data_IF_329430371307
#
_entry.id   IF_329430371307
#
_cell.length_a   1.000
_cell.length_b   1.000
_cell.length_c   1.000
_cell.angle_alpha   90.00
_cell.angle_beta   90.00
_cell.angle_gamma   90.00
#
_symmetry.space_group_name_H-M   'P 1'
#
loop_
_entity.id
_entity.type
_entity.pdbx_description
1 polymer ?
#
# COMPACT_ATOMS: atom_id res chain seq x y z
N UNK A 1 -27.69 -22.23 -17.00
CA UNK A 1 -26.69 -21.54 -16.18
C UNK A 1 -27.03 -20.22 -15.69
N UNK A 2 -27.22 -19.63 -14.30
CA UNK A 2 -26.92 -18.09 -14.65
C UNK A 2 -25.42 -18.58 -13.86
N UNK A 3 -24.36 -17.45 -14.77
CA UNK A 3 -23.13 -17.46 -14.25
C UNK A 3 -23.13 -16.99 -13.06
N UNK A 4 -22.03 -17.66 -12.45
CA UNK A 4 -21.89 -17.50 -10.68
C UNK A 4 -20.26 -16.36 -10.77
N UNK A 5 -20.58 -15.52 -10.20
CA UNK A 5 -19.40 -14.55 -9.96
C UNK A 5 -18.72 -14.77 -9.15
N UNK A 6 -18.72 -15.92 -8.25
CA UNK A 6 -17.62 -16.30 -7.05
C UNK A 6 -17.16 -18.06 -7.10
N UNK A 7 -16.16 -18.37 -6.15
CA UNK A 7 -15.41 -19.73 -6.12
C UNK A 7 -16.12 -19.88 -4.94
N UNK A 8 -15.93 -21.27 -4.89
CA UNK A 8 -16.21 -21.59 -3.34
C UNK A 8 -15.06 -22.34 -2.62
N UNK A 9 -14.63 -21.69 -1.62
CA UNK A 9 -12.74 -21.73 -0.68
C UNK A 9 -13.48 -23.15 -0.24
N UNK A 10 -11.95 -23.62 0.35
CA UNK A 10 -11.79 -25.05 1.08
C UNK A 10 -12.72 -24.23 2.58
N UNK A 11 -13.21 -23.76 2.83
CA UNK A 11 -13.56 -23.54 4.03
C UNK A 11 -15.25 -23.75 3.86
N UNK A 12 -15.82 -23.53 2.61
CA UNK A 12 -17.02 -23.09 2.40
C UNK A 12 -17.58 -21.61 1.61
N UNK A 13 -16.54 -20.46 2.17
CA UNK A 13 -16.91 -19.42 1.85
C UNK A 13 -17.64 -19.16 0.15
N UNK A 14 -18.54 -18.39 -0.44
CA UNK A 14 -18.22 -18.17 -1.35
C UNK A 14 -17.82 -16.32 -1.68
N UNK A 15 -16.46 -16.95 -2.25
CA UNK A 15 -15.80 -15.72 -2.59
C UNK A 15 -15.39 -15.07 -3.59
N UNK A 16 -15.85 -13.98 -3.70
CA UNK A 16 -16.10 -13.56 -5.34
C UNK A 16 -14.62 -12.38 -5.67
N UNK A 17 -13.66 -13.15 -6.62
CA UNK A 17 -11.90 -12.63 -6.69
C UNK A 17 -12.55 -10.97 -6.92
N UNK A 18 -12.89 -10.73 -7.88
CA UNK A 18 -13.24 -9.48 -8.54
C UNK A 18 -13.50 -8.11 -7.95
N UNK A 19 -14.76 -8.45 -6.87
CA UNK A 19 -15.56 -7.77 -5.72
C UNK A 19 -15.32 -8.11 -4.45
N UNK A 20 -13.92 -8.52 -3.98
CA UNK A 20 -14.09 -9.18 -2.68
C UNK A 20 -14.30 -8.94 -1.29
N UNK A 21 -14.95 -9.61 -0.44
CA UNK A 21 -14.96 -9.38 0.83
C UNK A 21 -13.90 -10.06 1.54
N UNK A 22 -13.31 -8.78 2.71
CA UNK A 22 -12.37 -9.14 3.42
C UNK A 22 -12.77 -9.51 4.41
N UNK A 23 -13.91 -10.41 4.99
CA UNK A 23 -14.80 -11.14 6.26
C UNK A 23 -14.29 -12.68 5.33
N UNK A 24 -14.50 -12.24 3.82
CA UNK A 24 -14.51 -14.02 3.41
C UNK A 24 -12.94 -14.24 3.04
N UNK A 25 -12.02 -13.69 3.21
CA UNK A 25 -10.64 -13.70 3.04
C UNK A 25 -9.95 -14.61 4.27
N UNK A 26 -9.91 -15.84 4.25
CA UNK A 26 -9.43 -16.66 5.36
C UNK A 26 -8.39 -17.47 5.22
N UNK A 27 -7.12 -17.30 6.40
CA UNK A 27 -6.56 -17.94 6.50
C UNK A 27 -5.89 -19.77 6.07
N UNK A 28 -7.22 -20.22 6.61
CA UNK A 28 -7.33 -21.67 6.02
C UNK A 28 -6.93 -21.84 4.44
N UNK A 29 -7.98 -21.29 3.76
CA UNK A 29 -8.46 -21.17 2.49
C UNK A 29 -7.21 -20.86 1.59
N UNK A 30 -6.13 -19.83 2.01
CA UNK A 30 -4.81 -19.32 1.83
C UNK A 30 -3.99 -20.42 1.92
N UNK A 31 -3.63 -20.97 3.20
CA UNK A 31 -2.87 -22.06 2.99
C UNK A 31 -3.18 -23.17 2.43
N UNK A 32 -4.22 -23.60 2.21
CA UNK A 32 -5.15 -25.11 1.83
C UNK A 32 -4.52 -25.27 -0.13
N UNK A 33 -4.89 -23.52 -0.08
CA UNK A 33 -4.77 -23.28 -1.70
C UNK A 33 -3.47 -23.66 -2.42
N UNK A 34 -2.57 -22.66 -1.78
CA UNK A 34 -0.99 -21.67 -1.78
C UNK A 34 -0.29 -23.50 -1.99
N UNK A 35 -0.89 -24.60 -0.84
CA UNK A 35 0.07 -26.21 -0.72
C UNK A 35 -0.43 -26.56 -2.01
N UNK A 36 -1.42 -26.47 -2.90
CA UNK A 36 -1.84 -27.26 -3.96
C UNK A 36 -1.49 -27.09 -5.58
N UNK A 37 -1.32 -25.56 -5.68
CA UNK A 37 -0.50 -24.72 -6.86
C UNK A 37 0.78 -24.83 -6.78
N UNK A 38 0.75 -25.42 -8.20
CA UNK A 38 2.41 -25.66 -8.48
C UNK A 38 3.02 -24.14 -9.27
N UNK A 39 3.94 -24.06 -8.76
CA UNK A 39 4.92 -23.05 -9.06
C UNK A 39 5.16 -22.96 -10.70
N UNK A 40 5.66 -22.28 -11.52
CA UNK A 40 5.80 -22.34 -12.97
C UNK A 40 4.88 -22.94 -13.75
N UNK A 41 3.40 -23.13 -13.60
CA UNK A 41 2.49 -23.90 -14.39
C UNK A 41 2.44 -25.31 -14.56
N UNK A 42 3.60 -25.80 -13.12
CA UNK A 42 3.73 -27.20 -13.18
C UNK A 42 5.11 -27.32 -14.01
N UNK A 43 5.81 -26.90 -14.62
CA UNK A 43 7.06 -27.24 -16.08
C UNK A 43 8.35 -26.63 -14.79
N UNK A 44 8.27 -27.02 -12.82
CA UNK A 44 9.59 -27.61 -12.52
C UNK A 44 9.85 -28.98 -13.07
N UNK A 45 10.76 -29.98 -12.75
CA UNK A 45 11.26 -31.01 -12.61
C UNK A 45 10.81 -31.98 -11.80
N UNK A 46 10.24 -31.22 -10.63
CA UNK A 46 9.57 -31.97 -9.45
C UNK A 46 7.96 -30.48 -8.90
N UNK A 47 7.44 -31.25 -8.18
CA UNK A 47 6.68 -30.38 -7.82
C UNK A 47 6.65 -29.45 -7.02
N UNK A 48 6.31 -28.02 -6.66
CA UNK A 48 6.87 -27.13 -6.07
C UNK A 48 5.60 -26.77 -5.85
N UNK A 49 5.22 -26.05 -4.43
CA UNK A 49 3.94 -25.74 -4.64
C UNK A 49 4.59 -24.01 -4.18
N UNK A 50 3.27 -23.02 -4.38
CA UNK A 50 3.45 -21.47 -4.25
C UNK A 50 3.37 -21.51 -2.69
N UNK A 51 2.79 -22.42 -1.68
CA UNK A 51 3.02 -22.23 -0.69
C UNK A 51 4.42 -23.08 0.17
N UNK A 52 5.22 -23.86 -0.53
CA UNK A 52 6.67 -23.83 -0.12
C UNK A 52 7.45 -22.67 -0.46
N UNK A 53 7.11 -22.28 -1.67
CA UNK A 53 7.81 -20.86 -1.72
C UNK A 53 7.51 -19.51 -1.04
N UNK A 54 6.82 -19.25 -0.68
CA UNK A 54 6.24 -18.23 0.73
C UNK A 54 6.85 -18.63 1.98
N UNK A 55 6.92 -20.18 2.24
CA UNK A 55 7.53 -20.51 3.36
C UNK A 55 8.86 -20.53 3.48
N UNK A 56 9.73 -20.54 2.38
CA UNK A 56 11.17 -20.78 1.88
C UNK A 56 11.55 -18.95 1.65
N UNK A 57 10.71 -18.13 1.05
CA UNK A 57 10.66 -16.62 1.50
C UNK A 57 11.04 -15.97 2.48
N UNK A 58 10.14 -16.94 3.84
CA UNK A 58 9.79 -15.76 5.07
C UNK A 58 10.91 -16.57 6.06
N UNK A 59 11.69 -17.64 5.34
CA UNK A 59 12.48 -18.38 6.35
C UNK A 59 14.18 -17.72 5.77
N UNK A 60 14.01 -17.17 4.61
CA UNK A 60 15.25 -16.36 4.04
C UNK A 60 15.03 -15.19 4.53
N UNK A 61 13.57 -14.46 4.63
CA UNK A 61 14.06 -13.21 5.38
C UNK A 61 14.31 -13.52 6.98
N UNK A 62 13.97 -13.92 7.66
CA UNK A 62 14.41 -14.28 8.97
C UNK A 62 15.55 -14.85 9.21
N UNK A 63 16.41 -15.47 8.25
CA UNK A 63 17.77 -16.04 7.91
C UNK A 63 18.61 -14.59 7.88
N UNK A 64 18.08 -13.74 6.89
CA UNK A 64 18.55 -12.68 6.93
C UNK A 64 18.56 -11.05 7.83
N UNK A 65 18.03 -11.55 8.86
CA UNK A 65 18.21 -10.77 9.94
C UNK A 65 16.49 -9.54 9.96
N UNK A 66 15.94 -10.26 8.85
CA UNK A 66 14.86 -9.17 8.74
C UNK A 66 13.66 -9.23 9.96
N UNK A 67 12.80 -8.22 10.16
CA UNK A 67 12.32 -8.69 11.46
C UNK A 67 11.00 -9.45 11.27
N UNK A 68 10.03 -10.43 12.49
CA UNK A 68 9.03 -10.73 12.07
C UNK A 68 7.99 -10.91 11.10
N UNK A 69 7.66 -8.95 11.11
CA UNK A 69 7.21 -8.45 10.47
C UNK A 69 7.15 -8.65 8.34
N UNK A 70 8.32 -8.48 8.83
CA UNK A 70 8.94 -8.66 7.21
C UNK A 70 9.03 -10.06 6.77
N UNK A 71 9.22 -11.03 7.54
CA UNK A 71 8.63 -12.38 7.52
C UNK A 71 8.11 -12.50 7.15
N UNK A 72 6.54 -12.36 7.83
CA UNK A 72 5.01 -12.43 8.05
C UNK A 72 4.95 -11.82 6.34
N UNK A 73 5.13 -10.69 6.08
CA UNK A 73 4.63 -10.10 4.70
C UNK A 73 5.30 -11.12 3.69
N UNK A 74 6.87 -11.86 3.88
CA UNK A 74 7.19 -12.05 2.78
C UNK A 74 6.28 -13.59 2.60
N UNK A 75 5.71 -14.59 4.18
CA UNK A 75 4.95 -15.45 3.69
C UNK A 75 3.82 -15.17 3.27
N UNK A 76 2.81 -14.13 2.88
CA UNK A 76 1.80 -13.44 2.49
C UNK A 76 1.99 -12.57 1.14
N UNK A 77 3.19 -13.07 0.57
CA UNK A 77 3.35 -11.89 -0.52
C UNK A 77 2.97 -12.54 -2.04
N UNK A 78 2.49 -13.95 -2.05
CA UNK A 78 1.52 -14.71 -3.03
C UNK A 78 0.22 -15.01 -2.64
N UNK A 79 -0.27 -14.29 -1.26
CA UNK A 79 -1.63 -15.21 -0.70
C UNK A 79 -2.86 -14.94 -1.85
N UNK A 80 -2.53 -13.74 -2.45
CA UNK A 80 -4.10 -13.63 -3.22
C UNK A 80 -4.14 -14.85 -4.36
N UNK A 81 -3.06 -15.51 -4.99
CA UNK A 81 -3.04 -16.76 -5.74
C UNK A 81 -3.87 -17.78 -5.20
N UNK A 82 -4.28 -18.00 -3.97
CA UNK A 82 -5.03 -18.68 -3.57
C UNK A 82 -6.58 -18.59 -4.09
N UNK A 83 -7.16 -17.60 -4.56
CA UNK A 83 -8.40 -17.07 -5.20
C UNK A 83 -8.38 -16.59 -6.70
N UNK A 84 -6.78 -16.78 -7.32
CA UNK A 84 -6.78 -15.88 -8.66
C UNK A 84 -6.26 -16.91 -9.24
N UNK A 85 -5.30 -17.68 -9.32
CA UNK A 85 -4.17 -18.86 -9.28
C UNK A 85 -3.08 -18.34 -9.87
N UNK A 86 -2.01 -19.00 -9.89
CA UNK A 86 -0.11 -18.13 -10.45
C UNK A 86 -0.55 -18.13 -11.65
N UNK A 87 0.06 -16.62 -12.15
CA UNK A 87 -0.23 -16.22 -13.57
C UNK A 87 1.04 -16.13 -13.29
N UNK A 88 1.69 -16.57 -14.67
CA UNK A 88 3.59 -16.68 -14.96
C UNK A 88 3.38 -14.88 -15.36
N UNK A 89 4.59 -14.38 -15.02
CA UNK A 89 5.03 -12.73 -15.18
C UNK A 89 4.90 -12.61 -16.40
N UNK A 90 5.57 -13.53 -17.96
CA UNK A 90 5.32 -13.16 -19.11
C UNK A 90 3.63 -12.79 -19.96
N UNK A 91 2.93 -13.82 -18.72
CA UNK A 91 1.48 -13.61 -19.52
C UNK A 91 0.91 -12.37 -18.65
N UNK A 92 1.39 -12.23 -16.84
CA UNK A 92 0.66 -11.41 -15.80
C UNK A 92 1.00 -9.84 -16.68
N UNK A 93 2.29 -9.53 -17.21
CA UNK A 93 2.31 -7.89 -17.68
C UNK A 93 1.41 -7.63 -18.95
N UNK A 94 0.97 -8.68 -19.45
CA UNK A 94 0.09 -7.81 -20.54
C UNK A 94 -1.80 -7.92 -19.49
N UNK A 95 -1.44 -8.21 -18.73
CA UNK A 95 -3.27 -8.64 -18.15
C UNK A 95 -3.40 -7.34 -17.24
N UNK A 96 -3.41 -6.19 -17.80
CA UNK A 96 -3.38 -4.97 -16.69
C UNK A 96 -4.81 -5.09 -15.78
N UNK A 97 -5.79 -5.52 -15.77
CA UNK A 97 -6.80 -5.40 -15.06
C UNK A 97 -7.13 -6.53 -14.28
N UNK A 98 -6.72 -7.65 -14.68
CA UNK A 98 -5.86 -8.95 -13.29
C UNK A 98 -5.10 -8.47 -12.37
N UNK A 99 -3.69 -7.74 -12.81
CA UNK A 99 -2.85 -6.91 -11.91
C UNK A 99 -3.60 -5.92 -10.78
N UNK A 100 -4.42 -5.14 -11.80
CA UNK A 100 -5.07 -4.28 -10.72
C UNK A 100 -5.94 -5.34 -9.69
N UNK A 101 -6.70 -6.60 -10.22
CA UNK A 101 -7.72 -6.75 -8.80
C UNK A 101 -6.65 -7.76 -7.89
N UNK A 102 -5.31 -8.15 -8.54
CA UNK A 102 -4.50 -9.12 -7.54
C UNK A 102 -4.18 -8.33 -6.83
N UNK A 103 -3.72 -6.78 -6.97
CA UNK A 103 -3.10 -5.84 -5.91
C UNK A 103 -3.66 -5.58 -5.03
N UNK A 104 -5.21 -5.20 -5.78
CA UNK A 104 -6.10 -5.17 -5.01
C UNK A 104 -6.87 -6.10 -3.33
N UNK A 105 -6.63 -7.09 -3.97
CA UNK A 105 -6.70 -8.34 -3.05
C UNK A 105 -5.67 -9.01 -2.21
N UNK A 106 -4.31 -8.49 -2.39
CA UNK A 106 -3.39 -8.31 -1.75
C UNK A 106 -3.49 -7.83 -0.71
N UNK A 107 -3.45 -6.16 -1.09
CA UNK A 107 -3.42 -5.25 -0.45
C UNK A 107 -4.67 -5.63 0.50
N UNK A 108 -5.90 -6.16 0.49
CA UNK A 108 -6.88 -6.72 1.63
C UNK A 108 -6.19 -7.63 2.51
N UNK A 109 -5.38 -8.53 2.01
CA UNK A 109 -4.87 -9.58 2.66
C UNK A 109 -3.88 -9.07 3.64
N UNK A 110 -3.10 -8.09 3.50
CA UNK A 110 -1.79 -7.35 4.03
C UNK A 110 -2.46 -6.40 4.90
N UNK A 111 -3.87 -5.80 4.66
CA UNK A 111 -4.57 -5.22 5.86
C UNK A 111 -5.52 -5.80 6.78
N UNK A 112 -5.67 -7.30 6.83
CA UNK A 112 -6.22 -8.13 7.52
C UNK A 112 -5.36 -8.80 8.50
N UNK A 113 -4.42 -8.78 8.05
CA UNK A 113 -3.38 -9.95 8.70
C UNK A 113 -1.93 -8.92 9.00
N UNK A 114 -1.29 -7.97 8.27
CA UNK A 114 -0.40 -7.22 8.92
C UNK A 114 -0.73 -5.92 9.08
N UNK A 115 -0.67 -5.48 10.73
CA UNK A 115 -1.32 -4.18 11.02
C UNK A 115 -0.82 -3.47 9.83
N UNK A 116 -1.28 -2.49 9.54
CA UNK A 116 -0.77 -1.61 8.79
C UNK A 116 -0.33 -1.46 7.44
N UNK A 117 -0.89 -2.74 6.90
CA UNK A 117 -0.37 -2.83 5.53
C UNK A 117 0.86 -3.35 5.30
N UNK A 118 1.23 -3.26 3.91
CA UNK A 118 2.81 -3.44 3.97
C UNK A 118 3.07 -1.91 3.25
N UNK A 119 4.64 -1.80 3.49
CA UNK A 119 5.32 -0.47 3.75
C UNK A 119 6.47 -0.19 2.15
N UNK A 120 6.46 0.51 1.94
CA UNK A 120 7.99 0.54 0.77
C UNK A 120 8.85 0.10 1.37
N UNK A 121 9.48 -0.08 1.64
CA UNK A 121 10.76 -0.80 2.55
C UNK A 121 10.42 -1.86 2.48
N UNK A 122 9.63 -2.45 3.39
CA UNK A 122 9.15 -3.90 3.45
C UNK A 122 8.66 -4.25 1.95
N UNK A 123 7.87 -3.90 0.65
CA UNK A 123 7.80 -4.32 -0.14
C UNK A 123 9.00 -4.32 -1.53
N UNK A 124 10.44 -3.32 -0.86
CA UNK A 124 11.23 -3.68 -1.64
C UNK A 124 12.31 -5.08 -0.74
N UNK A 125 11.79 -5.13 0.06
CA UNK A 125 12.33 -6.44 1.05
C UNK A 125 11.89 -8.17 0.37
N UNK A 126 10.52 -7.71 0.38
CA UNK A 126 9.47 -9.12 -0.13
C UNK A 126 9.84 -9.12 -1.36
N UNK A 127 10.20 -8.09 -2.12
CA UNK A 127 10.76 -8.08 -4.07
C UNK A 127 11.81 -9.07 -4.10
N UNK A 128 13.34 -7.90 -3.09
CA UNK A 128 14.23 -8.81 -3.28
C UNK A 128 14.37 -10.38 -3.15
N UNK A 129 13.69 -10.62 -1.69
CA UNK A 129 13.74 -12.26 -1.56
C UNK A 129 13.00 -13.09 -2.36
N UNK A 130 11.87 -12.40 -2.57
CA UNK A 130 11.20 -13.32 -3.98
C UNK A 130 12.27 -13.65 -4.87
N UNK A 131 12.61 -12.73 -5.78
CA UNK A 131 13.66 -12.51 -6.96
C UNK A 131 14.56 -13.17 -6.46
N UNK A 132 15.07 -13.19 -5.62
CA UNK A 132 16.16 -14.32 -4.85
C UNK A 132 15.97 -16.01 -4.93
N UNK A 133 14.91 -16.26 -4.24
CA UNK A 133 14.24 -17.34 -4.09
C UNK A 133 13.20 -17.97 -5.59
N UNK A 134 13.27 -17.15 -6.52
CA UNK A 134 12.85 -17.44 -7.85
C UNK A 134 13.74 -17.58 -8.99
N UNK A 135 15.19 -17.21 -8.43
CA UNK A 135 16.04 -17.46 -9.03
C UNK A 135 17.18 -18.85 -8.44
N UNK A 136 16.56 -19.71 -7.33
CA UNK A 136 17.27 -20.52 -6.91
C UNK A 136 16.33 -21.54 -6.96
N UNK A 137 15.14 -21.38 -7.15
CA UNK A 137 14.21 -22.44 -7.85
C UNK A 137 14.49 -22.78 -9.36
N UNK A 138 14.39 -21.75 -10.18
CA UNK A 138 14.96 -22.13 -11.69
C UNK A 138 16.20 -23.03 -11.39
N UNK A 139 17.06 -22.41 -11.09
CA UNK A 139 18.52 -23.07 -10.96
C UNK A 139 18.34 -24.54 -10.41
N UNK A 140 17.54 -24.95 -9.44
CA UNK A 140 17.30 -26.34 -9.27
C UNK A 140 15.97 -26.97 -9.95
N UNK A 141 15.32 -26.50 -10.48
CA UNK A 141 14.35 -27.45 -10.57
C UNK A 141 14.01 -27.15 -11.75
N UNK A 142 14.91 -26.51 -12.81
CA UNK A 142 14.82 -26.16 -13.98
C UNK A 142 16.24 -26.32 -14.82
N UNK A 143 17.47 -26.26 -14.22
CA UNK A 143 18.54 -25.93 -14.25
C UNK A 143 19.24 -24.53 -15.46
N UNK A 144 18.23 -23.86 -14.93
CA UNK A 144 18.14 -22.47 -15.71
C UNK A 144 18.56 -21.05 -15.14
N UNK A 145 19.69 -20.67 -15.09
CA UNK A 145 20.00 -18.93 -15.07
C UNK A 145 19.28 -17.86 -14.76
N UNK A 146 19.19 -17.20 -14.14
CA UNK A 146 17.69 -16.39 -14.52
C UNK A 146 18.61 -15.07 -14.82
N UNK A 147 19.79 -14.80 -14.10
CA UNK A 147 20.80 -13.88 -14.55
C UNK A 147 22.45 -14.42 -14.22
N UNK A 148 23.17 -13.31 -14.55
CA UNK A 148 25.14 -13.96 -14.79
C UNK A 148 24.99 -14.02 -13.25
N UNK A 149 25.08 -13.19 -12.67
CA UNK A 149 25.21 -13.27 -11.21
C UNK A 149 24.40 -13.41 -10.02
N UNK A 150 25.00 -14.54 -9.35
CA UNK A 150 23.92 -15.43 -8.52
C UNK A 150 23.64 -14.91 -6.84
N UNK A 151 22.48 -14.37 -6.94
CA UNK A 151 21.95 -14.04 -5.61
C UNK A 151 22.37 -14.61 -4.19
N UNK A 152 22.52 -14.03 -2.77
CA UNK A 152 23.30 -14.87 -1.66
C UNK A 152 21.93 -15.35 -1.51
N UNK A 153 21.71 -17.00 -1.19
CA UNK A 153 20.68 -17.35 -0.17
C UNK A 153 21.57 -17.71 1.06
N UNK A 154 20.34 -17.45 2.08
CA UNK A 154 21.24 -17.63 3.68
C UNK A 154 19.95 -19.01 3.93
N UNK A 155 19.38 -19.42 3.81
CA UNK A 155 19.17 -20.70 4.09
C UNK A 155 19.38 -21.70 2.59
N UNK A 156 18.83 -23.04 3.14
CA UNK A 156 19.31 -24.02 2.11
C UNK A 156 17.46 -24.93 1.99
N UNK A 157 17.05 -24.25 1.14
CA UNK A 157 15.73 -24.76 0.23
C UNK A 157 15.39 -26.26 0.19
N UNK A 158 13.91 -27.00 0.97
CA UNK A 158 14.01 -28.19 -0.15
C UNK A 158 13.02 -27.95 -1.37
N UNK A 159 14.07 -28.45 -2.08
CA UNK A 159 13.44 -28.57 -3.44
C UNK A 159 12.80 -29.69 -3.46
N UNK A 160 12.22 -30.97 -2.77
CA UNK A 160 11.93 -32.17 -2.66
C UNK A 160 10.28 -31.82 -2.68
N UNK A 161 9.75 -32.44 -3.22
CA UNK A 161 8.54 -32.83 -3.53
C UNK A 161 8.09 -32.47 -1.57
N UNK A 162 7.02 -31.90 -1.05
CA UNK A 162 6.80 -31.84 0.50
C UNK A 162 4.90 -31.98 -0.01
N UNK A 163 4.43 -32.83 1.35
CA UNK A 163 3.17 -33.58 0.82
C UNK A 163 2.08 -31.92 1.36
N UNK A 164 1.08 -31.81 0.67
CA UNK A 164 0.46 -30.72 0.23
C UNK A 164 0.04 -30.05 2.20
N UNK A 165 -0.36 -31.01 3.01
CA UNK A 165 -0.63 -31.61 4.29
C UNK A 165 0.35 -30.75 5.34
N UNK A 166 1.23 -31.20 4.84
CA UNK A 166 3.12 -30.58 5.31
C UNK A 166 2.85 -29.21 5.28
N UNK A 167 2.91 -28.47 4.01
CA UNK A 167 3.11 -27.48 3.41
C UNK A 167 1.93 -26.98 4.14
N UNK A 168 0.83 -26.99 4.26
CA UNK A 168 -0.50 -25.96 4.50
C UNK A 168 -0.09 -26.04 5.96
N UNK A 169 0.02 -27.18 7.35
CA UNK A 169 0.46 -27.18 8.44
C UNK A 169 1.46 -26.08 8.69
N UNK A 170 3.05 -26.24 8.11
CA UNK A 170 3.93 -25.50 8.46
C UNK A 170 3.64 -24.12 7.93
N UNK A 171 2.77 -23.50 7.04
CA UNK A 171 2.60 -22.55 6.94
C UNK A 171 1.60 -21.59 7.93
N UNK A 172 0.92 -22.41 8.37
CA UNK A 172 -0.17 -21.97 9.59
C UNK A 172 0.55 -21.83 10.98
N UNK A 173 1.74 -22.69 10.93
CA UNK A 173 2.22 -22.90 11.96
C UNK A 173 3.18 -21.40 12.24
N UNK A 174 3.96 -21.30 11.12
CA UNK A 174 4.50 -20.07 10.71
C UNK A 174 4.18 -18.82 10.79
N UNK A 175 2.75 -18.78 10.28
CA UNK A 175 2.18 -17.85 10.05
C UNK A 175 1.97 -16.87 11.39
N UNK A 176 1.20 -18.15 12.57
CA UNK A 176 0.74 -17.87 14.03
C UNK A 176 2.31 -17.60 14.76
N UNK A 177 3.20 -17.74 14.67
CA UNK A 177 4.65 -17.73 15.22
C UNK A 177 5.21 -15.97 14.86
N UNK A 178 5.25 -15.73 13.39
CA UNK A 178 5.87 -14.84 12.62
C UNK A 178 4.40 -13.73 13.43
N UNK A 179 2.96 -13.79 13.35
CA UNK A 179 2.09 -12.98 13.74
C UNK A 179 2.47 -12.09 15.39
N UNK A 180 2.64 -13.58 16.47
CA UNK A 180 2.79 -13.26 17.86
C UNK A 180 4.11 -12.40 18.19
N UNK A 181 5.15 -12.59 16.79
CA UNK A 181 6.73 -11.61 17.43
C UNK A 181 6.21 -10.30 16.51
N UNK A 182 5.80 -10.48 15.44
CA UNK A 182 5.19 -9.02 14.93
C UNK A 182 4.46 -8.35 15.50
N UNK A 183 3.58 -8.45 16.83
CA UNK A 183 2.72 -7.65 17.43
C UNK A 183 3.76 -7.43 18.59
N UNK A 184 4.61 -8.14 19.06
CA UNK A 184 5.74 -7.83 20.10
C UNK A 184 6.37 -6.23 19.69
N UNK A 185 7.25 -7.21 18.29
CA UNK A 185 7.97 -5.59 17.67
C UNK A 185 7.60 -4.57 17.55
N UNK A 186 6.31 -4.92 17.50
CA UNK A 186 5.38 -3.40 16.85
C UNK A 186 5.20 -2.51 18.31
N UNK A 187 4.91 -2.81 19.36
CA UNK A 187 4.84 -2.40 20.71
C UNK A 187 6.20 -2.02 21.00
N UNK A 188 7.42 -2.65 20.97
CA UNK A 188 8.57 -1.55 21.27
C UNK A 188 9.44 -0.59 19.98
N UNK A 189 8.80 -0.53 19.07
CA UNK A 189 9.40 -0.01 18.27
C UNK A 189 8.81 1.87 17.94
N UNK A 190 9.78 2.51 17.80
CA UNK A 190 10.00 3.90 17.22
C UNK A 190 9.87 4.05 16.20
N UNK A 191 8.30 4.58 15.69
CA UNK A 191 7.75 5.07 13.98
C UNK A 191 8.63 5.96 14.05
N UNK A 192 8.92 6.19 12.69
CA UNK A 192 9.16 7.11 11.60
C UNK A 192 7.77 7.44 11.31
N UNK A 193 7.44 9.03 11.25
CA UNK A 193 5.96 9.18 10.18
C UNK A 193 6.49 10.60 9.60
N UNK A 194 5.83 10.69 8.40
CA UNK A 194 6.11 12.34 7.75
C UNK A 194 4.84 12.54 7.34
N UNK A 195 4.67 13.84 7.53
CA UNK A 195 3.07 14.61 7.12
C UNK A 195 3.69 15.90 6.01
N UNK A 196 3.28 16.37 4.75
CA UNK A 196 3.48 16.65 4.14
C UNK A 196 2.32 17.76 3.62
N UNK A 197 2.79 18.72 3.72
CA UNK A 197 2.09 20.23 3.22
C UNK A 197 2.49 20.84 1.75
N UNK A 198 1.51 21.49 1.58
CA UNK A 198 2.85 22.51 0.38
C UNK A 198 2.35 24.32 0.71
N UNK A 199 3.36 24.84 1.11
CA UNK A 199 3.14 26.47 1.65
C UNK A 199 4.54 26.87 0.73
N UNK A 200 3.78 28.53 0.47
CA UNK A 200 5.26 29.21 -0.45
C UNK A 200 5.59 29.11 -1.31
N UNK A 201 5.28 28.06 -2.24
CA UNK A 201 6.26 27.80 -3.20
C UNK A 201 7.05 26.27 -2.83
N UNK A 202 7.10 25.86 -1.49
CA UNK A 202 8.07 24.84 -0.99
C UNK A 202 7.08 23.78 -0.94
N UNK A 203 7.57 22.31 -1.08
CA UNK A 203 7.14 21.42 0.15
C UNK A 203 7.26 21.40 1.85
N UNK A 204 6.45 21.51 2.29
CA UNK A 204 7.22 21.28 3.57
C UNK A 204 6.40 19.62 4.68
N UNK A 205 7.36 19.29 5.38
CA UNK A 205 7.56 18.26 6.08
C UNK A 205 7.62 18.07 7.33
N UNK A 206 7.11 17.49 8.20
CA UNK A 206 7.15 17.11 9.41
C UNK A 206 7.25 16.01 10.25
N UNK A 207 8.55 15.61 10.40
CA UNK A 207 8.85 14.27 10.73
C UNK A 207 9.14 14.09 12.09
N UNK A 208 7.99 12.80 12.53
CA UNK A 208 8.16 12.41 14.15
C UNK A 208 8.79 11.15 14.30
N UNK A 209 9.99 11.26 14.88
CA UNK A 209 10.65 10.10 15.11
C UNK A 209 10.36 9.41 16.75
N UNK A 210 9.57 8.49 17.36
CA UNK A 210 9.06 8.55 18.72
C UNK A 210 8.24 9.57 18.93
N UNK A 211 9.12 10.98 20.22
CA UNK A 211 8.51 11.88 20.65
C UNK A 211 8.94 13.10 19.99
N UNK A 212 10.37 12.75 19.01
CA UNK A 212 11.10 13.91 18.47
C UNK A 212 10.12 14.51 17.45
N UNK A 213 10.40 15.33 17.13
CA UNK A 213 9.65 16.24 15.98
C UNK A 213 10.52 16.89 15.04
N UNK A 214 11.23 16.76 13.71
CA UNK A 214 11.64 18.08 13.13
C UNK A 214 10.81 18.36 11.53
N UNK A 215 11.33 19.29 11.18
CA UNK A 215 10.72 19.99 10.31
C UNK A 215 11.83 20.25 9.32
N UNK A 216 11.21 20.07 8.20
CA UNK A 216 12.41 20.21 6.62
C UNK A 216 11.22 21.07 5.22
N UNK A 217 11.72 21.43 4.09
CA UNK A 217 11.41 21.96 2.95
C UNK A 217 12.14 21.59 2.13
N UNK A 218 11.55 21.39 0.72
CA UNK A 218 11.93 21.16 0.06
C UNK A 218 11.39 22.06 -1.67
N UNK A 219 12.14 22.00 -2.50
CA UNK A 219 11.87 22.40 -3.71
C UNK A 219 10.88 21.46 -4.79
N UNK A 220 10.69 20.28 -4.55
CA UNK A 220 10.13 19.17 -5.28
C UNK A 220 9.79 18.49 -4.04
N UNK A 221 8.52 17.58 -4.40
CA UNK A 221 8.08 16.38 -3.99
C UNK A 221 8.64 15.20 -3.54
N UNK A 222 9.53 14.77 -5.07
CA UNK A 222 10.36 14.14 -5.15
C UNK A 222 11.72 14.29 -3.71
N UNK A 223 11.85 15.33 -3.74
CA UNK A 223 13.07 15.19 -2.58
C UNK A 223 13.37 14.75 -1.35
N UNK A 224 11.34 15.14 -0.78
CA UNK A 224 10.90 15.09 0.75
C UNK A 224 10.83 13.09 0.24
N UNK A 225 9.98 12.70 -0.32
CA UNK A 225 10.33 11.64 -0.62
C UNK A 225 11.26 10.52 -0.64
N UNK A 226 12.41 11.04 -1.50
CA UNK A 226 13.59 10.47 -1.59
C UNK A 226 14.22 10.39 -0.39
N UNK A 227 14.13 11.50 0.21
CA UNK A 227 15.09 11.80 1.79
C UNK A 227 14.02 10.95 2.48
N UNK A 228 12.68 10.53 2.69
CA UNK A 228 12.25 9.62 3.79
C UNK A 228 11.55 8.19 2.84
N UNK A 229 11.91 8.21 2.37
CA UNK A 229 11.44 6.77 1.49
C UNK A 229 11.93 5.76 2.62
N UNK A 230 12.27 5.15 3.77
CA UNK A 230 12.59 4.45 4.63
C UNK A 230 11.37 4.48 5.80
N UNK A 231 10.55 5.95 5.58
CA UNK A 231 10.25 6.57 6.77
C UNK A 231 8.56 5.33 6.65
N UNK A 232 8.05 5.29 8.30
CA UNK A 232 6.73 3.92 8.54
C UNK A 232 5.50 4.69 7.78
N UNK A 233 5.25 5.87 7.30
CA UNK A 233 3.82 6.37 6.79
C UNK A 233 4.66 7.72 6.48
N UNK A 234 3.96 7.92 5.29
CA UNK A 234 4.35 9.30 4.46
C UNK A 234 2.65 9.39 4.22
N UNK A 235 2.58 10.55 4.94
CA UNK A 235 0.49 11.11 4.45
C UNK A 235 1.09 12.62 4.05
N UNK A 236 -0.18 13.20 2.89
CA UNK A 236 0.19 14.36 2.35
C UNK A 236 -1.75 15.11 2.42
N UNK A 237 -1.76 16.36 2.72
CA UNK A 237 -2.76 17.50 2.68
C UNK A 237 -3.13 17.27 1.01
N UNK A 238 -2.96 17.06 0.04
CA UNK A 238 -3.35 17.04 -1.16
C UNK A 238 -4.12 15.59 -1.41
N UNK A 239 -5.21 15.63 -2.52
CA UNK A 239 -5.53 14.30 -3.27
C UNK A 239 -4.61 13.52 -3.79
N UNK A 240 -4.69 12.34 -3.59
CA UNK A 240 -3.87 11.02 -4.11
C UNK A 240 -4.64 10.05 -5.00
N UNK A 241 -4.31 10.32 -6.54
CA UNK A 241 -5.06 9.58 -7.38
C UNK A 241 -5.94 10.45 -8.14
N UNK A 242 -6.19 10.83 -9.40
CA UNK A 242 -7.11 11.25 -10.44
C UNK A 242 -7.72 11.15 -10.79
N UNK A 243 -9.18 11.01 -10.78
CA UNK A 243 -10.23 10.28 -11.49
C UNK A 243 -10.17 10.96 -13.38
N UNK A 244 -10.55 10.04 -14.02
CA UNK A 244 -10.34 9.95 -15.12
C UNK A 244 -11.72 9.84 -16.13
N UNK A 245 -13.13 9.19 -15.54
CA UNK A 245 -14.18 8.98 -15.76
C UNK A 245 -15.21 9.94 -14.47
N UNK A 246 -16.76 9.86 -14.55
CA UNK A 246 -17.73 9.96 -13.52
C UNK A 246 -17.42 8.29 -12.84
N UNK A 247 -17.82 7.57 -13.36
CA UNK A 247 -17.19 6.15 -12.08
C UNK A 247 -16.22 6.40 -11.43
N UNK A 248 -15.11 6.71 -11.88
CA UNK A 248 -13.86 6.60 -10.94
C UNK A 248 -14.38 7.94 -10.11
N UNK A 249 -14.81 8.92 -10.19
CA UNK A 249 -15.16 9.99 -9.55
C UNK A 249 -15.81 9.58 -8.70
N UNK A 250 -17.08 8.92 -8.95
CA UNK A 250 -18.07 8.04 -7.47
C UNK A 250 -17.08 7.16 -6.57
N UNK A 251 -15.63 6.68 -7.10
CA UNK A 251 -14.85 5.78 -5.89
C UNK A 251 -14.43 6.60 -5.15
N UNK A 252 -14.04 7.93 -5.61
CA UNK A 252 -13.10 8.92 -3.94
C UNK A 252 -14.08 9.13 -2.73
N UNK A 253 -13.00 9.52 -2.17
CA UNK A 253 -13.25 9.55 -0.89
C UNK A 253 -14.09 10.34 -0.27
N UNK A 254 -14.43 11.90 -1.02
CA UNK A 254 -14.85 12.52 -0.66
C UNK A 254 -16.14 12.92 -0.42
N UNK A 255 -16.83 12.14 -0.90
CA UNK A 255 -18.23 12.16 -0.70
C UNK A 255 -18.73 11.62 1.06
N UNK A 256 -18.24 10.74 1.14
CA UNK A 256 -18.02 10.01 2.61
C UNK A 256 -17.23 10.95 3.60
N UNK A 257 -15.96 11.44 3.51
CA UNK A 257 -15.55 12.37 3.86
C UNK A 257 -15.76 13.65 4.42
N UNK A 258 -17.10 14.18 3.40
CA UNK A 258 -17.72 14.42 4.24
C UNK A 258 -18.55 14.96 5.29
N UNK A 259 -19.12 13.81 5.47
CA UNK A 259 -19.79 13.70 6.29
C UNK A 259 -19.20 13.35 8.16
N UNK A 260 -18.14 12.65 8.10
CA UNK A 260 -16.84 12.64 8.66
C UNK A 260 -16.64 14.12 9.44
N UNK A 261 -15.94 14.77 8.61
CA UNK A 261 -15.61 16.42 8.70
C UNK A 261 -16.36 17.62 8.65
N UNK A 262 -17.25 17.33 9.63
CA UNK A 262 -18.34 18.72 10.33
C UNK A 262 -17.96 19.78 9.66
N UNK A 263 -18.57 20.93 8.68
CA UNK A 263 -18.15 21.44 8.26
C UNK A 263 -16.94 21.99 7.69
N UNK A 264 -16.17 21.27 7.31
CA UNK A 264 -15.17 21.35 6.04
C UNK A 264 -15.00 21.04 5.03
N UNK A 265 -14.92 21.83 3.79
CA UNK A 265 -15.40 21.53 2.38
C UNK A 265 -14.16 20.61 1.81
N UNK A 266 -14.16 19.10 2.41
CA UNK A 266 -13.87 18.01 1.33
C UNK A 266 -13.96 18.56 -0.52
N UNK A 267 -13.17 19.07 -1.01
CA UNK A 267 -13.24 19.38 -2.49
C UNK A 267 -13.28 18.58 -3.70
N UNK A 268 -14.18 18.48 -4.58
CA UNK A 268 -14.07 17.63 -5.26
C UNK A 268 -12.82 17.71 -6.29
N UNK A 269 -11.99 16.77 -6.56
CA UNK A 269 -11.28 16.41 -7.35
C UNK A 269 -10.89 16.39 -8.57
N UNK A 270 -10.27 17.36 -9.77
CA UNK A 270 -10.05 17.65 -11.06
C UNK A 270 -9.81 16.45 -11.57
N UNK A 271 -10.18 16.40 -12.66
CA UNK A 271 -10.16 14.89 -13.63
C UNK A 271 -8.69 15.10 -13.98
N UNK A 272 -8.10 13.87 -14.12
CA UNK A 272 -6.73 13.55 -14.91
C UNK A 272 -6.54 14.56 -16.24
N UNK A 273 -7.42 14.76 -16.91
CA UNK A 273 -7.18 15.62 -18.29
C UNK A 273 -7.11 17.05 -17.81
N UNK A 274 -7.79 17.60 -16.70
CA UNK A 274 -7.94 18.77 -16.89
C UNK A 274 -6.39 19.09 -16.40
N UNK A 275 -5.65 18.08 -15.26
CA UNK A 275 -4.81 18.41 -14.13
C UNK A 275 -3.58 18.65 -15.68
N UNK A 276 -3.38 17.84 -16.35
CA UNK A 276 -2.63 18.02 -17.79
C UNK A 276 -3.19 18.75 -18.74
N UNK A 277 -3.91 19.46 -18.72
CA UNK A 277 -4.27 20.63 -19.40
C UNK A 277 -3.02 21.92 -19.94
N UNK A 278 -3.44 22.59 -20.88
CA UNK A 278 -2.24 23.53 -21.24
C UNK A 278 -2.21 24.89 -19.84
N UNK A 279 -3.57 25.30 -20.21
CA UNK A 279 -4.11 26.13 -19.57
C UNK A 279 -4.97 26.29 -18.72
N UNK A 280 -5.98 27.41 -18.14
CA UNK A 280 -7.02 27.46 -17.27
C UNK A 280 -8.25 26.84 -17.59
N UNK A 281 -8.15 27.79 -19.34
CA UNK A 281 -9.59 27.15 -19.79
C UNK A 281 -9.76 26.05 -20.64
N UNK A 282 -8.40 25.35 -21.27
CA UNK A 282 -8.63 24.13 -21.66
C UNK A 282 -9.08 22.91 -19.91
N UNK A 283 -8.32 23.29 -19.13
CA UNK A 283 -8.19 22.65 -17.79
C UNK A 283 -9.75 22.52 -17.25
N UNK A 284 -10.67 23.81 -17.24
CA UNK A 284 -11.89 24.18 -17.36
C UNK A 284 -13.22 23.35 -18.25
N UNK A 285 -12.43 23.46 -19.58
CA UNK A 285 -13.24 22.41 -20.68
C UNK A 285 -13.33 21.28 -20.65
N UNK A 286 -11.75 20.76 -20.22
CA UNK A 286 -11.54 19.31 -19.95
C UNK A 286 -12.03 18.62 -18.77
N UNK A 287 -12.29 19.10 -17.68
CA UNK A 287 -13.69 18.89 -16.67
C UNK A 287 -14.78 18.89 -16.48
N UNK A 288 -15.30 19.75 -17.23
CA UNK A 288 -16.84 19.83 -18.00
C UNK A 288 -17.08 18.31 -18.55
N UNK A 289 -15.99 17.85 -19.56
CA UNK A 289 -16.05 17.05 -20.70
C UNK A 289 -16.36 16.34 -20.07
N UNK A 290 -15.30 15.75 -18.86
CA UNK A 290 -14.97 14.74 -17.97
C UNK A 290 -15.81 13.94 -16.91
N UNK A 291 -16.18 15.32 -16.26
CA UNK A 291 -16.84 14.97 -14.76
C UNK A 291 -18.08 15.71 -15.04
N UNK A 292 -18.47 16.64 -15.84
CA UNK A 292 -19.77 17.29 -16.29
C UNK A 292 -19.95 18.50 -15.18
N UNK A 293 -18.62 19.33 -14.48
CA UNK A 293 -18.58 20.41 -13.79
C UNK A 293 -17.04 20.95 -13.74
N UNK A 294 -16.96 22.18 -13.78
CA UNK A 294 -16.18 23.18 -13.81
C UNK A 294 -15.02 22.89 -12.92
N UNK A 295 -13.92 23.26 -12.97
CA UNK A 295 -12.84 23.78 -11.63
C UNK A 295 -12.85 24.81 -10.95
N UNK A 296 -12.90 24.63 -9.31
CA UNK A 296 -12.64 26.14 -8.74
C UNK A 296 -11.49 26.58 -9.18
N UNK A 297 -11.17 28.21 -8.68
CA UNK A 297 -10.44 29.03 -8.45
C UNK A 297 -8.93 28.10 -7.48
N UNK A 298 -9.35 27.49 -6.46
CA UNK A 298 -8.59 26.71 -5.71
C UNK A 298 -8.27 25.66 -6.39
N UNK A 299 -9.08 25.06 -7.17
CA UNK A 299 -8.57 23.51 -7.86
C UNK A 299 -7.66 24.24 -9.01
N UNK A 300 -7.96 25.46 -9.32
CA UNK A 300 -7.23 25.86 -10.81
C UNK A 300 -5.98 25.89 -9.94
N UNK A 301 -5.62 26.99 -9.01
CA UNK A 301 -4.49 26.78 -8.55
C UNK A 301 -3.37 25.71 -7.98
N UNK A 302 -3.94 25.24 -7.57
CA UNK A 302 -3.53 23.21 -7.05
C UNK A 302 -3.20 22.61 -7.90
N UNK A 303 -3.08 22.47 -9.44
CA UNK A 303 -3.21 22.29 -10.51
C UNK A 303 -1.90 21.35 -10.81
N UNK A 304 -0.42 22.60 -10.29
CA UNK A 304 0.73 21.89 -10.62
C UNK A 304 1.21 21.54 -9.30
N UNK A 305 0.41 21.20 -8.73
CA UNK A 305 0.82 20.11 -7.07
C UNK A 305 0.34 18.87 -7.60
N UNK A 306 -1.25 19.14 -7.99
CA UNK A 306 -1.67 17.80 -8.17
C UNK A 306 -1.15 16.75 -9.55
N UNK A 307 -0.04 17.29 -10.43
CA UNK A 307 0.48 17.18 -11.93
C UNK A 307 1.47 16.44 -10.91
N UNK A 308 2.32 16.82 -10.21
CA UNK A 308 3.47 16.59 -9.16
C UNK A 308 3.50 15.72 -8.83
N UNK A 309 2.33 15.38 -7.81
CA UNK A 309 2.13 13.72 -7.10
C UNK A 309 1.76 12.79 -8.43
N UNK A 310 1.12 12.86 -8.92
CA UNK A 310 0.37 12.16 -10.59
C UNK A 310 1.72 11.87 -11.24
N UNK A 311 2.75 12.60 -11.48
CA UNK A 311 3.88 12.34 -12.10
C UNK A 311 4.70 11.62 -11.05
N UNK A 312 5.09 11.69 -9.99
CA UNK A 312 5.86 11.29 -8.96
C UNK A 312 5.44 9.51 -9.19
N UNK A 313 3.98 9.71 -8.67
CA UNK A 313 3.33 7.98 -8.75
C UNK A 313 3.61 7.30 -10.20
N UNK A 314 3.52 8.11 -11.42
CA UNK A 314 3.96 7.40 -12.51
C UNK A 314 5.16 7.10 -12.64
N UNK A 315 5.98 7.87 -12.32
CA UNK A 315 7.58 6.98 -12.38
C UNK A 315 8.34 6.28 -11.68
N UNK A 316 7.46 6.32 -10.35
CA UNK A 316 8.05 5.96 -8.97
C UNK A 316 6.45 4.92 -8.62
N UNK A 317 6.55 3.75 -9.15
CA UNK A 317 5.46 2.64 -8.61
C UNK A 317 5.35 2.46 -7.18
N UNK A 318 6.63 2.65 -6.36
CA UNK A 318 7.08 1.93 -5.12
C UNK A 318 6.37 3.46 -4.17
N UNK A 319 5.67 3.78 -4.82
CA UNK A 319 5.09 5.15 -4.06
C UNK A 319 3.41 5.14 -4.11
N UNK A 320 3.11 4.54 -4.93
CA UNK A 320 1.54 4.02 -4.97
C UNK A 320 1.00 3.71 -3.67
N UNK A 321 1.19 2.69 -3.05
CA UNK A 321 1.01 2.24 -1.29
C UNK A 321 1.51 3.27 -0.77
N UNK A 322 2.22 3.97 -0.75
CA UNK A 322 3.13 4.81 0.47
C UNK A 322 2.62 6.35 0.62
N UNK A 323 2.40 6.91 -0.72
CA UNK A 323 2.20 8.08 -0.57
C UNK A 323 0.59 7.99 -0.02
N UNK A 324 -0.13 8.53 0.61
CA UNK A 324 -1.58 8.67 1.29
C UNK A 324 -2.02 9.36 2.00
N UNK A 325 -3.08 9.75 1.29
CA UNK A 325 -3.86 10.83 1.38
C UNK A 325 -4.62 11.22 3.24
N UNK A 326 -4.43 12.46 3.84
CA UNK A 326 -5.15 12.63 4.83
C UNK A 326 -5.33 13.94 4.75
N UNK A 327 -5.95 14.65 5.72
CA UNK A 327 -6.28 15.76 6.51
C UNK A 327 -6.28 16.16 7.46
N UNK A 328 -5.48 17.00 7.95
CA UNK A 328 -5.51 17.95 9.66
C UNK A 328 -6.47 17.66 10.23
N UNK A 329 -7.68 18.28 9.17
CA UNK A 329 -8.98 18.27 10.33
C UNK A 329 -10.01 17.08 10.65
N UNK A 330 -9.47 15.97 10.36
CA UNK A 330 -10.03 15.06 10.88
C UNK A 330 -9.66 14.17 12.25
N UNK A 331 -8.68 15.25 12.67
CA UNK A 331 -8.47 15.35 14.34
C UNK A 331 -9.73 16.20 15.02
N UNK A 332 -10.47 16.62 14.31
CA UNK A 332 -10.94 18.04 15.23
C UNK A 332 -10.55 18.51 16.49
N UNK A 333 -11.07 18.24 17.71
CA UNK A 333 -10.88 19.33 18.97
C UNK A 333 -9.17 18.57 19.11
N UNK A 334 -9.07 17.11 19.19
CA UNK A 334 -7.71 16.45 19.22
C UNK A 334 -6.13 17.28 18.17
N UNK A 335 -6.46 18.10 17.57
CA UNK A 335 -5.87 19.25 16.78
C UNK A 335 -5.18 19.94 17.52
N UNK A 336 -5.86 20.69 18.49
CA UNK A 336 -5.19 21.73 19.41
C UNK A 336 -3.98 21.18 20.47
N UNK A 337 -4.60 19.68 20.74
CA UNK A 337 -3.44 18.98 22.08
C UNK A 337 -2.45 19.13 21.23
N UNK A 338 -2.62 18.46 20.36
CA UNK A 338 -1.02 18.10 19.02
C UNK A 338 -0.09 19.14 19.07
N UNK A 339 -0.72 20.36 18.47
CA UNK A 339 -0.09 21.66 18.45
C UNK A 339 0.66 22.11 19.78
N UNK A 340 -0.24 21.85 20.94
CA UNK A 340 0.31 22.36 22.20
C UNK A 340 1.33 21.53 22.32
N UNK A 341 1.46 19.92 22.12
CA UNK A 341 2.74 19.31 22.74
C UNK A 341 3.38 19.73 22.00
N UNK A 342 3.25 19.64 21.08
CA UNK A 342 5.01 20.18 19.88
C UNK A 342 5.22 21.43 19.99
N UNK A 343 4.69 22.41 20.67
CA UNK A 343 4.95 24.21 20.80
C UNK A 343 6.36 24.57 20.52
N UNK A 344 7.66 23.99 21.33
CA UNK A 344 8.81 24.41 21.37
C UNK A 344 9.03 23.79 19.85
N UNK A 345 9.04 23.00 19.26
CA UNK A 345 9.78 22.61 18.17
C UNK A 345 8.49 23.08 16.95
N UNK A 346 7.53 23.58 17.07
CA UNK A 346 7.07 24.45 15.95
C UNK A 346 7.62 26.26 16.13
N UNK A 347 8.01 26.57 17.21
CA UNK A 347 8.25 27.59 17.60
C UNK A 347 10.27 27.79 17.06
N UNK A 348 10.70 26.81 17.55
CA UNK A 348 11.60 26.97 16.85
C UNK A 348 11.69 26.86 14.94
N UNK A 349 11.21 26.07 14.35
CA UNK A 349 10.82 25.94 12.81
C UNK A 349 9.98 27.59 12.15
N UNK A 350 9.74 28.31 13.14
CA UNK A 350 8.87 29.37 12.79
C UNK A 350 7.75 29.32 12.39
N UNK A 351 6.65 28.28 13.74
CA UNK A 351 4.77 28.38 13.40
C UNK A 351 4.56 29.10 12.60
N UNK A 352 4.36 28.06 11.54
CA UNK A 352 2.81 28.88 10.61
C UNK A 352 2.26 27.31 9.90
N UNK A 353 0.80 27.61 10.16
CA UNK A 353 -0.66 26.69 10.22
C UNK A 353 0.37 25.76 9.12
N UNK A 354 0.88 25.82 7.66
CA UNK A 354 1.36 24.36 7.05
C UNK A 354 2.22 23.25 7.86
N UNK A 355 2.99 24.17 8.63
CA UNK A 355 3.79 23.36 9.64
C UNK A 355 2.65 22.37 10.48
N UNK A 356 1.94 23.19 11.09
CA UNK A 356 0.90 22.16 12.21
C UNK A 356 0.08 21.33 11.23
N UNK A 357 -0.07 21.77 10.19
CA UNK A 357 -1.20 21.09 9.52
C UNK A 357 -0.24 19.73 9.01
N UNK A 358 1.03 19.76 8.56
CA UNK A 358 2.23 18.64 8.45
C UNK A 358 2.15 17.70 9.79
N UNK A 359 2.46 18.22 10.75
CA UNK A 359 2.92 17.61 12.14
C UNK A 359 1.69 16.97 12.47
N UNK A 360 0.41 17.47 12.17
CA UNK A 360 -0.94 16.79 12.41
C UNK A 360 -0.96 15.36 11.23
N UNK A 361 -0.40 15.35 10.39
CA UNK A 361 -0.96 14.49 9.31
C UNK A 361 0.70 13.08 9.64
N UNK A 362 1.78 13.79 10.39
CA UNK A 362 2.92 13.04 11.09
C UNK A 362 2.05 12.25 11.82
N UNK A 363 1.65 12.71 12.70
CA UNK A 363 0.82 12.26 14.10
C UNK A 363 -0.11 11.29 13.51
N UNK A 364 -1.27 11.46 12.55
CA UNK A 364 -2.48 10.33 11.74
C UNK A 364 -1.59 9.15 11.27
N UNK A 365 0.19 9.33 10.89
CA UNK A 365 0.85 8.48 10.29
C UNK A 365 1.68 8.05 11.51
N UNK A 366 1.76 7.99 12.54
CA UNK A 366 1.85 7.22 13.83
C UNK A 366 0.62 6.15 14.58
N UNK A 367 -0.44 6.88 14.29
CA UNK A 367 -1.84 6.61 14.49
C UNK A 367 -1.91 5.03 13.60
N UNK A 368 -1.63 5.60 12.82
CA UNK A 368 -1.78 4.07 11.35
C UNK A 368 -0.90 2.93 11.74
N UNK A 369 0.43 3.86 12.04
CA UNK A 369 0.81 2.37 12.46
C UNK A 369 1.07 1.63 13.39
N UNK A 370 0.29 2.49 14.93
CA UNK A 370 -0.60 1.60 15.96
C UNK A 370 -1.81 1.09 15.83
N UNK A 371 -2.22 1.16 14.33
CA UNK A 371 -4.01 0.34 14.13
C UNK A 371 -5.07 1.30 14.86
N UNK A 372 -4.28 2.65 15.31
CA UNK A 372 -5.11 3.69 16.00
C UNK A 372 -6.07 4.56 14.69
N UNK A 373 -5.97 3.87 13.58
CA UNK A 373 -6.72 5.27 12.02
C UNK A 373 -7.64 3.66 11.38
N UNK A 374 -8.54 4.21 10.42
CA UNK A 374 -9.07 3.82 9.36
C UNK A 374 -9.27 4.46 8.00
N UNK A 375 -9.27 4.05 7.26
CA UNK A 375 -9.45 4.51 5.67
C UNK A 375 -11.00 4.76 5.64
N UNK A 376 -10.95 5.63 4.39
CA UNK A 376 -12.66 6.04 3.86
C UNK A 376 -12.07 6.35 1.99
N UNK A 377 -12.52 5.31 1.70
CA UNK A 377 -13.59 4.19 1.55
C UNK A 377 -12.47 3.03 2.25
N UNK A 378 -13.65 2.49 3.12
CA UNK A 378 -13.48 1.22 4.05
C UNK A 378 -12.70 0.08 3.53
N UNK A 379 -13.15 0.04 2.39
CA UNK A 379 -12.59 -0.80 0.79
C UNK A 379 -11.68 -0.31 0.17
N UNK A 380 -10.61 -0.31 0.01
CA UNK A 380 -9.27 0.15 -1.19
C UNK A 380 -9.85 0.45 -2.63
N UNK A 381 -9.89 1.98 -2.88
CA UNK A 381 -10.39 1.59 -4.26
C UNK A 381 -8.79 2.48 -5.34
N UNK A 382 -8.83 2.41 -6.39
CA UNK A 382 -7.43 2.71 -7.29
C UNK A 382 -8.05 3.27 -8.27
N UNK A 383 -7.33 4.16 -8.63
CA UNK A 383 -7.78 5.17 -10.21
C UNK A 383 -7.38 4.41 -11.05
N UNK A 384 -7.33 4.53 -12.50
CA UNK A 384 -7.06 4.33 -13.59
C UNK A 384 -5.80 3.72 -13.64
N UNK A 385 -4.81 4.49 -13.31
CA UNK A 385 -2.97 3.75 -13.12
C UNK A 385 -3.12 3.19 -12.05
N UNK A 386 -3.51 2.95 -10.94
CA UNK A 386 -3.76 2.17 -9.91
C UNK A 386 -2.72 2.24 -8.69
N UNK A 387 -3.44 3.86 -8.78
CA UNK A 387 -2.95 4.55 -7.55
C UNK A 387 -3.87 4.60 -6.27
N UNK A 388 -4.40 4.23 -5.21
CA UNK A 388 -4.41 4.04 -4.32
C UNK A 388 -5.22 5.15 -3.70
N UNK A 389 -6.67 5.44 -4.03
CA UNK A 389 -7.40 6.72 -3.55
C UNK A 389 -8.86 6.69 -2.30
N UNK A 390 -7.62 6.55 -0.98
CA UNK A 390 -8.73 6.52 0.28
C UNK A 390 -7.75 7.50 0.79
N UNK A 391 -8.63 8.41 1.98
CA UNK A 391 -8.04 8.84 3.37
C UNK A 391 -7.83 7.71 4.43
N UNK A 392 -6.51 8.34 5.23
CA UNK A 392 -6.40 7.99 6.31
C UNK A 392 -7.26 8.82 7.56
N UNK A 393 -8.11 8.36 8.14
CA UNK A 393 -8.48 8.98 9.60
C UNK A 393 -7.99 8.28 10.67
N UNK A 394 -8.31 9.02 11.94
CA UNK A 394 -8.32 8.38 13.11
C UNK A 394 -9.64 7.89 13.45
N UNK A 395 -8.94 6.11 14.17
CA UNK A 395 -10.36 5.67 14.87
C UNK A 395 -10.61 6.71 15.72
N UNK A 396 -12.52 6.44 15.80
CA UNK A 396 -12.87 6.99 16.88
C UNK A 396 -13.01 6.46 18.54
#
# INVERSE_FOLDING_TARGET
MRSRDYITTYSGHQFSPLAPDMEAIDLKDIAHALARIGRANGHFSEFYSVGQHCLDCAREALARGCSARQALLCLLHDASEAYMSDITSPVKKHLRQYIAVEDRLLDMIYEKYVPGGIRPREQRVVKEIDNTMLYHEFVNLKGEKLSEEEPGLHITPCFAFTSFWAVEKQYLDLFDELSRNAQQETELRSWQTVGITHANGQWQAAVLSGADCTFTSADTLWDICKTYQDADAVLIDLPVGLPESKEDEGLRPEAELRKVLHGCSAAAVPCRQAVYAADDNAAREENIRVLGRTISPQQTAQRHLLREIDELLLYHNEWKNVLRESRAQVLGDSRRLIIQQYREQLAEAGAKRELEDALCLAVIGQMECRNGSETIPAIPCNDARGVRMQVIIPRK
#
